data_IF_856897376393
#
_entry.id   IF_856897376393
#
_cell.length_a   1.000
_cell.length_b   1.000
_cell.length_c   1.000
_cell.angle_alpha   90.00
_cell.angle_beta   90.00
_cell.angle_gamma   90.00
#
_symmetry.space_group_name_H-M   'P 1'
#
loop_
_entity.id
_entity.type
_entity.pdbx_description
1 polymer ?
#
# COMPACT_ATOMS: atom_id res chain seq x y z
N UNK A 1 -20.84 -2.99 -2.94
CA UNK A 1 -21.60 -3.64 -4.18
C UNK A 1 -20.64 -5.22 -4.60
N UNK A 2 -19.41 -5.17 -4.54
CA UNK A 2 -18.70 -6.46 -5.06
C UNK A 2 -18.92 -7.33 -3.77
N UNK A 3 -18.86 -7.16 -2.62
CA UNK A 3 -19.39 -8.24 -1.85
C UNK A 3 -20.67 -8.84 -1.74
N UNK A 4 -21.62 -8.06 -2.10
CA UNK A 4 -23.40 -8.50 -2.40
C UNK A 4 -23.28 -9.40 -4.07
N UNK A 5 -22.19 -9.22 -4.54
CA UNK A 5 -22.36 -9.76 -5.99
C UNK A 5 -21.79 -11.16 -5.75
N UNK A 6 -20.33 -11.26 -5.13
CA UNK A 6 -20.03 -12.65 -4.60
C UNK A 6 -20.59 -13.01 -3.53
N UNK A 7 -21.64 -12.98 -2.79
CA UNK A 7 -22.39 -13.76 -1.54
C UNK A 7 -23.41 -13.86 -2.26
N UNK A 8 -24.02 -13.52 -3.25
CA UNK A 8 -25.09 -14.14 -4.76
C UNK A 8 -24.51 -14.69 -5.72
N UNK A 9 -23.38 -15.27 -5.92
CA UNK A 9 -22.47 -16.02 -6.49
C UNK A 9 -22.52 -17.56 -6.40
N UNK A 10 -23.91 -18.56 -7.11
CA UNK A 10 -23.88 -19.81 -6.74
C UNK A 10 -23.29 -20.78 -7.44
N UNK A 11 -22.64 -20.02 -8.66
CA UNK A 11 -21.83 -20.69 -9.71
C UNK A 11 -20.64 -21.34 -9.51
N UNK A 12 -19.57 -21.86 -10.96
CA UNK A 12 -18.65 -22.66 -10.19
C UNK A 12 -17.44 -21.55 -10.29
N UNK A 13 -18.00 -20.01 -10.96
CA UNK A 13 -16.56 -19.09 -10.73
C UNK A 13 -16.47 -18.73 -9.33
N UNK A 14 -14.81 -19.15 -8.57
CA UNK A 14 -13.98 -18.64 -7.35
C UNK A 14 -14.50 -17.46 -7.03
N UNK A 15 -14.89 -17.18 -5.97
CA UNK A 15 -15.16 -15.56 -5.24
C UNK A 15 -14.31 -14.57 -6.23
N UNK A 16 -13.21 -15.09 -5.78
CA UNK A 16 -11.88 -13.90 -6.65
C UNK A 16 -11.85 -13.49 -8.01
N UNK A 17 -12.30 -14.32 -8.72
CA UNK A 17 -13.02 -14.18 -10.12
C UNK A 17 -13.91 -13.30 -10.11
N UNK A 18 -15.33 -13.52 -9.41
CA UNK A 18 -16.57 -12.40 -9.77
C UNK A 18 -16.33 -11.10 -9.46
N UNK A 19 -15.19 -10.92 -8.45
CA UNK A 19 -14.91 -9.61 -8.05
C UNK A 19 -14.27 -8.88 -8.51
N UNK A 20 -12.75 -9.65 -9.43
CA UNK A 20 -12.19 -8.90 -10.87
C UNK A 20 -13.10 -8.62 -12.00
N UNK A 21 -13.79 -9.85 -12.55
CA UNK A 21 -14.92 -9.82 -13.04
C UNK A 21 -15.64 -8.13 -13.69
N UNK A 22 -15.92 -7.98 -12.45
CA UNK A 22 -17.33 -7.10 -11.60
C UNK A 22 -16.65 -6.05 -11.56
N UNK A 23 -15.32 -5.92 -11.19
CA UNK A 23 -14.36 -4.68 -10.93
C UNK A 23 -14.13 -4.27 -12.10
N UNK A 24 -13.77 -4.57 -13.26
CA UNK A 24 -13.46 -4.35 -14.53
C UNK A 24 -14.84 -3.75 -15.09
N UNK A 25 -16.05 -4.60 -14.75
CA UNK A 25 -16.94 -3.83 -15.40
C UNK A 25 -16.95 -2.41 -14.72
N UNK A 26 -17.08 -2.26 -13.85
CA UNK A 26 -17.81 -1.22 -13.09
C UNK A 26 -16.71 0.35 -13.23
N UNK A 27 -15.51 -0.39 -13.45
CA UNK A 27 -14.31 0.25 -14.17
C UNK A 27 -14.28 0.96 -15.43
N UNK A 28 -14.78 0.36 -16.47
CA UNK A 28 -14.98 0.79 -17.92
C UNK A 28 -16.25 1.77 -17.55
N UNK A 29 -17.34 0.97 -17.03
CA UNK A 29 -18.79 2.52 -16.96
C UNK A 29 -18.22 3.50 -16.46
N UNK A 30 -17.67 3.60 -15.40
CA UNK A 30 -17.59 4.70 -14.67
C UNK A 30 -16.20 5.76 -15.73
N UNK A 31 -15.09 5.08 -16.31
CA UNK A 31 -14.49 5.68 -17.56
C UNK A 31 -15.60 6.28 -18.61
N UNK A 32 -16.63 5.69 -19.15
CA UNK A 32 -17.05 6.21 -19.66
C UNK A 32 -18.31 7.49 -19.32
N UNK A 33 -18.31 7.89 -17.70
CA UNK A 33 -18.75 8.83 -17.45
C UNK A 33 -17.93 10.04 -17.01
N UNK A 34 -16.96 9.75 -16.02
CA UNK A 34 -15.76 10.10 -16.14
C UNK A 34 -14.38 9.57 -16.03
N UNK A 35 -13.55 9.85 -16.71
CA UNK A 35 -12.36 9.18 -16.91
C UNK A 35 -11.62 9.75 -15.79
N UNK A 36 -11.35 8.63 -14.71
CA UNK A 36 -10.35 8.58 -13.16
C UNK A 36 -9.20 8.85 -13.98
N UNK A 37 -8.44 9.74 -12.94
CA UNK A 37 -6.71 9.75 -13.17
C UNK A 37 -6.35 9.46 -11.95
N UNK A 38 -5.41 8.58 -11.46
CA UNK A 38 -4.72 7.74 -10.75
C UNK A 38 -3.32 8.23 -10.77
N UNK A 39 -2.59 8.72 -9.57
CA UNK A 39 -1.55 9.35 -9.26
C UNK A 39 -1.06 8.34 -8.53
N UNK A 40 0.23 7.40 -8.87
CA UNK A 40 0.97 6.36 -8.03
C UNK A 40 2.15 6.04 -7.97
N UNK A 41 3.21 6.08 -6.84
CA UNK A 41 4.72 5.88 -6.87
C UNK A 41 5.29 4.52 -7.46
N UNK A 42 6.10 5.24 -8.13
CA UNK A 42 7.15 4.20 -8.50
C UNK A 42 7.41 4.87 -9.93
N UNK A 43 8.01 4.13 -10.65
CA UNK A 43 8.13 3.85 -12.07
C UNK A 43 6.71 2.68 -12.86
N UNK A 44 5.88 2.50 -13.61
CA UNK A 44 5.65 1.54 -14.31
C UNK A 44 6.13 0.11 -13.66
N UNK A 45 5.39 -1.01 -14.16
CA UNK A 45 5.72 -2.42 -13.68
C UNK A 45 5.76 -2.14 -12.10
N UNK A 46 5.65 -1.69 -10.62
CA UNK A 46 5.96 -1.72 -9.63
C UNK A 46 5.02 -2.29 -9.24
N UNK A 47 4.86 -2.63 -7.88
CA UNK A 47 3.79 -2.95 -6.82
C UNK A 47 2.71 -2.36 -6.90
N UNK A 48 3.02 -0.81 -6.83
CA UNK A 48 2.19 0.37 -6.15
C UNK A 48 1.39 0.57 -7.87
N UNK A 49 1.79 0.80 -8.73
CA UNK A 49 1.13 0.31 -9.81
C UNK A 49 -0.30 -1.11 -9.76
N UNK A 50 0.50 -2.27 -9.60
CA UNK A 50 -0.46 -3.63 -9.26
C UNK A 50 -1.21 -3.43 -8.40
N UNK A 51 -0.83 -2.38 -7.15
CA UNK A 51 -1.96 -2.33 -6.27
C UNK A 51 -3.05 -1.12 -6.38
N UNK A 52 -3.05 0.19 -7.51
CA UNK A 52 -3.66 0.49 -8.11
C UNK A 52 -4.64 0.02 -9.06
N UNK A 53 -3.96 -0.49 -9.81
CA UNK A 53 -5.32 -1.36 -10.82
C UNK A 53 -5.98 -2.76 -10.16
N UNK A 54 -5.29 -3.26 -9.04
CA UNK A 54 -6.25 -4.12 -7.72
C UNK A 54 -7.13 -2.81 -7.58
N UNK A 55 -7.11 -2.00 -7.66
CA UNK A 55 -8.18 -1.26 -6.28
C UNK A 55 -9.20 -0.58 -7.62
N UNK A 56 -8.69 0.00 -8.63
CA UNK A 56 -9.53 1.08 -9.33
C UNK A 56 -9.96 0.27 -10.95
N UNK A 57 -8.91 -0.94 -11.21
CA UNK A 57 -9.65 -1.78 -12.37
C UNK A 57 -8.67 -1.43 -13.86
N UNK A 58 -8.39 -1.61 -14.38
CA UNK A 58 -7.60 -1.30 -15.56
C UNK A 58 -8.37 0.17 -16.56
N UNK A 59 -9.67 0.63 -16.23
CA UNK A 59 -9.63 1.60 -17.17
C UNK A 59 -9.32 3.04 -16.74
N UNK A 60 -9.11 3.32 -15.85
CA UNK A 60 -8.60 4.62 -15.13
C UNK A 60 -7.29 4.77 -15.99
N UNK A 61 -6.81 6.28 -16.13
CA UNK A 61 -5.36 6.45 -16.10
C UNK A 61 -4.61 6.75 -15.47
N UNK A 62 -3.28 5.92 -15.40
CA UNK A 62 -3.04 5.80 -14.04
C UNK A 62 -1.48 6.64 -14.50
N UNK A 63 -0.78 7.21 -13.83
CA UNK A 63 0.26 8.16 -13.95
C UNK A 63 1.38 7.77 -12.61
N UNK A 64 2.44 7.62 -13.08
CA UNK A 64 3.83 7.48 -12.00
C UNK A 64 4.47 8.59 -11.57
N UNK A 65 4.99 8.61 -10.39
CA UNK A 65 5.80 9.81 -9.93
C UNK A 65 6.69 9.02 -8.85
N UNK A 66 8.21 9.74 -9.18
CA UNK A 66 9.21 9.08 -8.86
C UNK A 66 9.65 9.40 -7.00
N UNK A 67 8.51 10.22 -6.26
CA UNK A 67 8.44 10.38 -5.45
C UNK A 67 7.25 10.39 -4.46
N UNK A 68 7.04 9.80 -3.33
CA UNK A 68 5.76 9.78 -2.86
C UNK A 68 5.23 11.10 -2.54
N UNK A 69 5.67 11.70 -2.43
CA UNK A 69 5.35 13.55 -2.35
C UNK A 69 4.81 13.83 -3.52
N UNK A 70 5.35 14.00 -4.91
CA UNK A 70 5.16 13.87 -5.42
C UNK A 70 2.93 13.59 -6.27
N UNK A 71 2.95 12.38 -5.43
CA UNK A 71 1.72 11.68 -5.24
C UNK A 71 0.54 12.21 -4.70
N UNK A 72 1.42 12.89 -3.47
CA UNK A 72 0.43 13.22 -2.86
C UNK A 72 0.21 15.19 -3.46
N UNK A 73 1.16 15.78 -4.18
CA UNK A 73 1.02 16.87 -4.62
C UNK A 73 -0.21 16.93 -5.65
N UNK A 74 -0.09 15.70 -6.43
CA UNK A 74 -0.72 15.48 -7.60
C UNK A 74 -1.96 15.34 -7.71
N UNK A 75 -2.74 15.11 -5.85
CA UNK A 75 -3.70 14.66 -5.84
C UNK A 75 -4.61 16.17 -5.24
N UNK A 76 -3.47 16.89 -4.35
CA UNK A 76 -3.73 18.06 -3.25
C UNK A 76 -4.04 19.44 -4.47
N UNK A 77 -3.26 19.45 -5.90
CA UNK A 77 -3.51 19.98 -6.80
C UNK A 77 -4.41 19.45 -8.05
N UNK A 78 -5.42 18.90 -7.60
CA UNK A 78 -6.46 18.04 -8.62
C UNK A 78 -5.69 17.99 -9.73
N UNK A 79 -4.90 17.58 -10.53
CA UNK A 79 -3.59 16.81 -11.39
C UNK A 79 -4.27 15.13 -11.44
N UNK A 80 -4.45 14.50 -10.62
CA UNK A 80 -4.78 13.42 -10.15
C UNK A 80 -6.56 12.95 -9.39
N UNK A 81 -7.14 12.58 -9.68
CA UNK A 81 -8.34 12.61 -8.93
C UNK A 81 -8.08 11.57 -7.40
N UNK A 82 -7.16 10.53 -7.52
CA UNK A 82 -6.88 9.80 -6.22
C UNK A 82 -4.94 9.17 -6.51
N UNK A 83 -4.30 8.94 -5.41
CA UNK A 83 -3.45 8.32 -4.97
C UNK A 83 -3.06 7.38 -4.65
N UNK A 84 -2.29 6.46 -4.67
CA UNK A 84 -2.31 5.23 -4.33
C UNK A 84 -0.47 5.50 -3.66
N UNK A 85 0.16 5.29 -2.75
CA UNK A 85 1.20 5.23 -2.13
C UNK A 85 1.44 3.57 -0.82
N UNK A 86 2.38 2.81 -0.55
CA UNK A 86 2.70 2.25 -0.08
C UNK A 86 3.15 2.87 1.96
N UNK A 87 2.58 1.94 2.20
CA UNK A 87 2.27 2.77 3.87
C UNK A 87 3.09 1.35 5.07
N UNK A 88 2.81 0.29 4.54
CA UNK A 88 3.54 -0.58 5.68
C UNK A 88 3.94 -1.98 4.93
N UNK A 89 4.73 -2.58 5.26
CA UNK A 89 5.05 -3.88 4.70
C UNK A 89 5.53 -4.63 5.61
N UNK A 90 5.05 -5.71 5.82
CA UNK A 90 5.27 -7.37 6.86
C UNK A 90 6.35 -7.36 7.96
N UNK A 91 7.45 -7.43 6.61
CA UNK A 91 8.72 -7.69 6.99
C UNK A 91 9.61 -6.47 6.85
N UNK A 92 9.07 -5.32 6.85
CA UNK A 92 10.51 -4.13 6.81
C UNK A 92 9.56 -2.45 7.73
N UNK A 93 8.57 -3.33 7.67
CA UNK A 93 7.38 -1.96 8.91
C UNK A 93 7.00 -0.95 7.96
N UNK A 94 6.37 0.05 8.61
CA UNK A 94 6.37 1.46 8.49
C UNK A 94 6.93 2.13 7.61
N UNK A 95 6.41 2.55 6.36
CA UNK A 95 7.03 3.66 5.61
C UNK A 95 6.69 4.76 5.97
N UNK A 96 7.86 5.07 6.19
CA UNK A 96 8.50 6.74 6.85
C UNK A 96 7.86 7.86 6.00
N UNK A 97 8.20 7.72 4.93
CA UNK A 97 7.76 8.98 4.06
C UNK A 97 5.97 9.05 4.30
N UNK A 98 5.56 8.18 3.82
CA UNK A 98 3.92 8.41 3.83
C UNK A 98 3.33 8.89 4.92
N UNK A 99 3.91 8.23 6.49
CA UNK A 99 3.66 8.62 7.66
C UNK A 99 3.55 10.36 8.02
N UNK A 100 5.03 10.52 7.39
CA UNK A 100 5.20 11.73 7.73
C UNK A 100 4.36 13.13 6.99
N UNK A 101 4.05 12.64 5.59
CA UNK A 101 2.91 13.22 4.41
C UNK A 101 1.77 13.51 5.23
N UNK A 102 1.36 12.12 5.33
CA UNK A 102 0.03 12.59 6.19
C UNK A 102 -0.32 13.08 7.02
N UNK A 103 0.18 13.84 8.01
CA UNK A 103 0.68 14.31 9.27
C UNK A 103 0.13 15.73 8.65
N UNK A 104 0.72 16.15 8.00
CA UNK A 104 0.09 17.74 7.27
C UNK A 104 -0.69 18.08 6.36
N UNK A 105 -0.88 16.64 5.31
CA UNK A 105 -1.46 16.83 4.23
C UNK A 105 -3.45 16.97 4.45
N UNK A 106 -3.94 17.94 3.63
CA UNK A 106 -6.07 17.99 3.56
C UNK A 106 -6.36 16.91 3.19
N UNK A 107 -5.36 15.37 2.47
CA UNK A 107 -6.51 14.36 1.63
C UNK A 107 -6.49 13.19 2.81
N UNK A 108 -7.43 12.51 2.62
CA UNK A 108 -8.37 11.54 3.16
C UNK A 108 -7.98 10.25 2.54
N UNK A 109 -7.65 9.00 3.54
CA UNK A 109 -7.59 8.31 3.26
C UNK A 109 -9.10 7.65 3.32
N UNK A 110 -9.14 7.34 1.76
CA UNK A 110 -10.43 7.02 1.23
C UNK A 110 -10.45 5.43 0.94
N UNK A 111 -9.27 4.72 0.96
CA UNK A 111 -9.12 3.12 1.04
C UNK A 111 -7.92 2.54 1.69
N UNK A 112 -7.73 1.50 0.95
CA UNK A 112 -6.54 0.40 1.42
C UNK A 112 -6.46 -0.59 0.49
N UNK A 113 -5.38 -1.27 0.05
CA UNK A 113 -5.52 -2.68 -0.39
C UNK A 113 -3.84 -2.95 0.11
N UNK A 114 -4.35 -4.33 0.49
CA UNK A 114 -3.36 -5.18 0.21
C UNK A 114 -3.06 -6.04 -0.47
N UNK A 115 -1.83 -6.14 -0.71
CA UNK A 115 -0.87 -6.82 -1.88
C UNK A 115 0.32 -7.70 -1.93
N UNK A 116 0.06 -8.86 -1.48
CA UNK A 116 1.03 -9.84 -1.23
C UNK A 116 2.39 -9.86 -2.67
N UNK A 117 3.17 -9.70 -2.12
CA UNK A 117 4.70 -9.36 -2.81
C UNK A 117 5.37 -10.83 -3.29
N UNK A 118 5.02 -11.07 -4.71
CA UNK A 118 5.44 -12.10 -5.04
C UNK A 118 6.91 -11.59 -6.00
N UNK A 119 7.97 -12.01 -6.04
CA UNK A 119 9.12 -11.67 -6.45
C UNK A 119 9.33 -13.33 -7.21
N UNK A 120 9.49 -12.50 -8.48
CA UNK A 120 10.08 -14.01 -9.95
C UNK A 120 11.70 -13.26 -10.60
N UNK A 121 12.15 -14.26 -10.57
CA UNK A 121 12.98 -14.38 -12.03
C UNK A 121 13.30 -14.36 -13.15
N UNK A 122 13.39 -12.98 -13.61
CA UNK A 122 12.92 -12.72 -15.10
C UNK A 122 14.23 -12.81 -15.84
N UNK A 123 14.12 -13.09 -16.93
CA UNK A 123 15.30 -12.47 -18.22
C UNK A 123 14.41 -12.42 -19.69
N UNK A 124 15.10 -11.91 -20.79
CA UNK A 124 14.72 -12.08 -21.75
C UNK A 124 15.04 -13.23 -22.29
N UNK A 125 16.38 -14.23 -21.91
CA UNK A 125 16.86 -15.16 -22.16
C UNK A 125 16.00 -16.19 -21.85
N UNK A 126 15.83 -17.51 -22.09
CA UNK A 126 14.35 -18.32 -22.08
C UNK A 126 15.88 -19.38 -20.81
N UNK A 127 16.71 -19.38 -20.23
CA UNK A 127 17.32 -20.01 -19.84
C UNK A 127 18.43 -19.57 -18.31
N UNK A 128 18.12 -20.37 -17.34
CA UNK A 128 19.14 -19.80 -16.56
C UNK A 128 20.63 -19.70 -16.47
N UNK A 129 21.26 -20.33 -16.72
CA UNK A 129 22.26 -21.06 -17.32
C UNK A 129 23.44 -19.60 -18.14
N UNK A 130 22.25 -18.67 -18.67
CA UNK A 130 22.94 -18.24 -19.37
C UNK A 130 23.05 -16.68 -18.52
N UNK A 131 22.69 -16.62 -17.25
CA UNK A 131 23.08 -15.51 -16.86
C UNK A 131 24.24 -15.25 -16.38
N UNK A 132 24.63 -14.00 -16.54
CA UNK A 132 26.10 -13.27 -16.05
C UNK A 132 25.90 -12.59 -14.70
N UNK A 133 24.27 -12.04 -13.79
CA UNK A 133 24.39 -11.01 -13.42
C UNK A 133 23.01 -10.94 -13.12
N UNK A 134 22.38 -10.25 -11.90
CA UNK A 134 21.15 -10.23 -11.59
C UNK A 134 20.97 -8.92 -10.91
N UNK A 135 20.37 -8.63 -11.71
CA UNK A 135 19.43 -6.92 -10.99
C UNK A 135 17.95 -6.89 -10.22
N UNK A 136 18.23 -6.22 -8.99
CA UNK A 136 17.10 -5.48 -8.07
C UNK A 136 16.82 -5.27 -7.20
N UNK A 137 16.39 -4.04 -6.74
CA UNK A 137 15.87 -3.32 -5.50
C UNK A 137 16.92 -4.04 -4.51
N UNK A 138 17.25 -3.70 -3.67
CA UNK A 138 18.56 -3.90 -2.83
C UNK A 138 17.45 -4.85 -1.51
N UNK A 139 16.38 -4.46 -0.73
CA UNK A 139 15.44 -4.65 -0.76
C UNK A 139 14.74 -6.15 -0.93
N UNK A 140 14.77 -6.18 -2.69
CA UNK A 140 14.09 -7.04 -3.37
C UNK A 140 14.96 -8.40 -3.29
N UNK A 141 16.45 -8.02 -3.36
CA UNK A 141 17.53 -9.12 -3.42
C UNK A 141 17.71 -9.71 -1.56
N UNK A 142 17.57 -9.11 -0.60
CA UNK A 142 17.35 -9.22 0.85
C UNK A 142 16.24 -10.39 1.11
N UNK A 143 15.23 -10.09 0.84
CA UNK A 143 13.74 -11.25 0.54
C UNK A 143 14.11 -12.38 -0.30
N UNK A 144 14.48 -12.17 -0.92
CA UNK A 144 15.14 -13.94 -1.87
C UNK A 144 16.70 -14.01 -1.45
N UNK A 145 16.61 -13.62 -0.50
CA UNK A 145 18.59 -14.11 0.31
C UNK A 145 19.06 -15.60 -0.04
N UNK A 146 17.90 -16.16 0.77
CA UNK A 146 18.25 -17.64 0.97
C UNK A 146 17.83 -18.97 -0.60
N UNK A 147 16.78 -18.24 -1.12
CA UNK A 147 16.65 -18.77 -2.36
C UNK A 147 17.62 -18.53 -3.65
N UNK A 148 18.55 -16.69 -3.61
CA UNK A 148 19.67 -16.80 -4.90
C UNK A 148 20.34 -17.83 -3.82
N UNK A 149 21.20 -17.62 -3.14
CA UNK A 149 22.38 -18.45 -2.20
C UNK A 149 21.66 -19.91 -2.95
N UNK A 150 21.14 -20.43 -2.47
CA UNK A 150 20.71 -22.23 -2.93
C UNK A 150 20.77 -22.34 -4.20
N UNK A 151 20.44 -21.40 -5.20
CA UNK A 151 19.98 -22.09 -6.58
C UNK A 151 21.29 -21.09 -7.46
N UNK A 152 21.40 -19.61 -7.13
CA UNK A 152 22.14 -19.19 -7.79
C UNK A 152 23.41 -18.18 -7.16
N UNK A 153 24.10 -19.15 -6.25
CA UNK A 153 25.03 -18.79 -5.52
C UNK A 153 26.50 -17.98 -6.23
N UNK A 154 27.06 -18.59 -7.42
CA UNK A 154 27.90 -17.46 -8.08
C UNK A 154 27.70 -16.17 -8.95
N UNK A 155 25.92 -16.06 -9.02
CA UNK A 155 25.59 -14.63 -10.21
C UNK A 155 25.86 -13.81 -9.37
N UNK A 156 26.73 -12.54 -9.64
CA UNK A 156 26.73 -11.33 -9.03
C UNK A 156 25.20 -10.78 -8.96
N UNK A 157 25.14 -10.10 -7.54
CA UNK A 157 23.59 -9.22 -7.86
C UNK A 157 23.70 -8.07 -7.59
N UNK A 158 23.20 -6.70 -8.41
CA UNK A 158 23.57 -5.57 -8.41
C UNK A 158 22.29 -5.05 -8.24
N UNK A 159 22.46 -4.45 -7.22
CA UNK A 159 21.20 -3.46 -6.72
C UNK A 159 21.10 -2.18 -7.10
N UNK A 160 19.91 -1.86 -7.56
CA UNK A 160 19.76 -0.65 -8.87
C UNK A 160 18.20 -0.29 -8.23
N UNK A 161 17.55 1.33 -7.90
CA UNK A 161 16.93 1.85 -7.76
C UNK A 161 15.34 1.40 -7.63
N UNK A 162 15.17 0.55 -8.49
CA UNK A 162 13.54 -0.13 -8.11
C UNK A 162 13.16 -1.46 -8.96
N UNK A 163 12.75 -2.12 -8.63
CA UNK A 163 12.52 -3.67 -9.50
C UNK A 163 12.18 -3.15 -11.12
N UNK A 164 11.04 -2.22 -11.49
CA UNK A 164 11.14 -2.18 -12.46
C UNK A 164 12.38 -1.37 -13.39
N UNK A 165 13.21 -0.73 -12.86
CA UNK A 165 14.25 -0.70 -13.69
C UNK A 165 15.25 -1.55 -13.74
N UNK A 166 15.51 -2.75 -12.44
CA UNK A 166 15.57 -3.97 -12.91
C UNK A 166 15.33 -4.58 -14.18
N UNK A 167 13.97 -4.85 -14.16
CA UNK A 167 13.61 -5.30 -15.20
C UNK A 167 13.60 -4.86 -16.76
N UNK A 168 13.84 -3.82 -16.46
CA UNK A 168 14.31 -2.69 -17.48
C UNK A 168 15.76 -2.89 -18.40
N UNK A 169 16.79 -3.06 -17.48
CA UNK A 169 18.16 -3.39 -17.78
C UNK A 169 17.79 -4.78 -18.30
N UNK A 170 17.58 -5.75 -17.72
CA UNK A 170 17.07 -7.13 -17.54
C UNK A 170 16.84 -7.42 -19.40
N UNK A 171 15.55 -6.41 -19.87
CA UNK A 171 14.90 -6.60 -20.84
C UNK A 171 15.84 -5.90 -22.38
N UNK A 172 16.78 -5.11 -21.84
CA UNK A 172 18.31 -4.87 -22.67
C UNK A 172 19.29 -5.65 -22.75
N UNK A 173 19.72 -6.44 -22.31
CA UNK A 173 20.71 -7.12 -21.71
C UNK A 173 20.36 -9.12 -21.52
N UNK A 174 20.14 -9.84 -22.57
CA UNK A 174 19.82 -10.74 -22.57
C UNK A 174 20.73 -11.94 -21.36
N UNK A 175 21.84 -11.75 -21.37
CA UNK A 175 22.75 -11.61 -20.13
C UNK A 175 22.76 -11.79 -18.75
N UNK A 176 21.31 -10.55 -18.62
CA UNK A 176 21.39 -10.56 -17.16
C UNK A 176 19.68 -11.14 -17.10
N UNK A 177 19.33 -11.18 -15.62
CA UNK A 177 18.09 -11.17 -14.82
C UNK A 177 18.10 -10.66 -14.02
N UNK A 178 16.40 -10.39 -13.81
CA UNK A 178 15.95 -9.47 -12.60
C UNK A 178 15.38 -10.50 -11.98
N UNK A 179 15.14 -9.38 -10.55
CA UNK A 179 14.12 -9.80 -9.63
C UNK A 179 13.09 -8.88 -9.14
N UNK A 180 11.69 -9.31 -9.66
CA UNK A 180 10.47 -8.05 -9.48
C UNK A 180 9.10 -9.14 -9.77
N UNK A 181 8.31 -8.00 -9.75
CA UNK A 181 7.18 -8.67 -9.58
C UNK A 181 6.81 -8.99 -11.20
N UNK A 182 5.77 -9.86 -11.47
CA UNK A 182 4.98 -10.37 -12.87
C UNK A 182 4.92 -9.11 -12.95
N UNK A 183 3.71 -8.20 -13.27
CA UNK A 183 3.70 -6.60 -13.99
C UNK A 183 5.01 -6.27 -14.60
N UNK A 184 6.22 -6.42 -13.88
CA UNK A 184 7.38 -6.18 -14.62
C UNK A 184 7.95 -6.77 -15.78
N UNK A 185 7.54 -8.23 -15.69
CA UNK A 185 7.91 -9.25 -16.52
C UNK A 185 6.52 -8.98 -17.66
N UNK A 186 5.78 -8.19 -17.51
CA UNK A 186 4.55 -8.23 -18.75
C UNK A 186 4.95 -7.09 -19.22
N UNK A 187 5.21 -5.84 -18.14
CA UNK A 187 5.53 -5.08 -19.17
C UNK A 187 6.97 -4.82 -20.20
N UNK A 188 8.06 -5.45 -19.80
CA UNK A 188 9.23 -5.43 -20.37
C UNK A 188 9.21 -6.92 -21.19
N UNK A 189 8.45 -7.41 -21.21
CA UNK A 189 8.27 -8.72 -22.30
C UNK A 189 9.50 -9.72 -21.85
N UNK A 190 9.69 -10.05 -20.52
CA UNK A 190 10.46 -10.99 -20.26
C UNK A 190 9.81 -12.74 -19.58
N UNK A 191 10.55 -13.36 -19.85
CA UNK A 191 10.55 -14.73 -19.35
C UNK A 191 10.34 -14.80 -18.00
N UNK A 192 9.92 -15.29 -17.01
CA UNK A 192 9.62 -15.93 -15.56
C UNK A 192 10.61 -17.31 -16.18
N UNK A 193 11.59 -16.98 -15.38
CA UNK A 193 12.37 -18.45 -14.96
C UNK A 193 11.93 -19.02 -13.74
N UNK A 194 11.67 -18.24 -12.74
CA UNK A 194 11.20 -19.01 -11.46
C UNK A 194 10.51 -18.22 -11.39
N UNK A 195 9.44 -18.52 -10.55
CA UNK A 195 8.08 -17.82 -9.61
C UNK A 195 8.44 -17.98 -8.26
N UNK A 196 7.89 -16.63 -7.73
CA UNK A 196 7.90 -16.67 -6.22
C UNK A 196 8.81 -17.37 -5.57
N UNK A 197 9.82 -16.15 -5.33
CA UNK A 197 11.21 -16.92 -5.12
C UNK A 197 11.38 -15.89 -3.77
N UNK A 198 11.00 -15.58 -2.88
CA UNK A 198 11.02 -14.54 -1.92
C UNK A 198 10.93 -15.67 -0.85
N UNK A 199 11.66 -15.37 0.02
CA UNK A 199 11.53 -16.46 1.40
C UNK A 199 10.71 -16.28 2.28
N UNK A 200 9.96 -15.35 2.40
CA UNK A 200 8.56 -15.69 3.22
C UNK A 200 7.05 -15.44 2.63
N UNK A 201 6.97 -16.15 1.64
CA UNK A 201 5.49 -16.70 1.12
C UNK A 201 4.19 -15.65 1.69
N UNK A 202 4.16 -14.67 3.13
CA UNK A 202 3.39 -14.24 3.34
C UNK A 202 3.96 -12.49 3.56
N UNK A 203 4.66 -12.37 2.71
CA UNK A 203 5.73 -11.00 2.49
C UNK A 203 4.24 -9.71 2.18
N UNK A 204 3.38 -9.39 2.98
CA UNK A 204 2.04 -8.31 2.05
C UNK A 204 2.61 -6.46 2.49
N UNK A 205 2.48 -6.00 1.10
CA UNK A 205 2.16 -5.12 1.33
C UNK A 205 0.90 -4.07 1.54
N UNK A 206 0.48 -3.05 2.57
CA UNK A 206 -0.41 -1.90 2.47
C UNK A 206 -0.08 -0.89 2.11
N UNK A 207 -0.98 -0.85 0.70
CA UNK A 207 -1.07 0.48 -0.14
C UNK A 207 -2.21 1.47 0.73
N UNK A 208 -1.90 2.92 0.84
CA UNK A 208 -3.50 4.02 0.66
C UNK A 208 -3.89 4.37 -0.81
N UNK A 209 -5.43 4.71 -0.50
CA UNK A 209 -5.49 5.42 -1.48
C UNK A 209 -5.91 6.65 -0.82
N UNK A 210 -5.88 7.42 -1.41
CA UNK A 210 -5.93 9.46 -1.20
C UNK A 210 -6.60 9.52 -2.03
N UNK A 211 -7.77 10.84 -1.00
CA UNK A 211 -8.25 11.29 -2.07
C UNK A 211 -9.01 12.60 -1.77
N UNK A 212 -9.56 13.75 -1.83
CA UNK A 212 -9.81 15.27 -1.34
C UNK A 212 -11.08 15.20 -0.65
N UNK A 213 -12.15 13.38 -0.81
CA UNK A 213 -13.31 13.49 0.04
C UNK A 213 -13.10 11.83 0.87
N UNK A 214 -13.60 11.82 1.82
CA UNK A 214 -13.52 11.00 2.72
C UNK A 214 -14.65 9.68 1.63
N UNK A 215 -14.39 8.79 2.24
CA UNK A 215 -15.51 7.30 2.01
C UNK A 215 -16.68 6.92 2.57
N UNK A 216 -17.61 6.59 2.22
CA UNK A 216 -18.91 6.65 2.88
C UNK A 216 -18.61 5.29 3.12
N UNK A 217 -19.87 5.30 4.36
CA UNK A 217 -19.84 4.07 5.31
C UNK A 217 -20.05 2.42 4.34
N UNK A 218 -19.39 1.68 4.83
CA UNK A 218 -19.39 0.03 4.34
C UNK A 218 -19.99 -1.12 4.92
N UNK A 219 -20.26 -0.36 6.03
CA UNK A 219 -20.41 -1.78 7.20
C UNK A 219 -19.38 -1.99 7.45
N UNK A 220 -17.98 -2.29 6.94
CA UNK A 220 -17.24 -3.04 7.45
C UNK A 220 -15.75 -2.03 7.16
N UNK A 221 -15.37 -1.07 7.89
CA UNK A 221 -14.50 0.44 7.71
C UNK A 221 -13.83 0.20 9.00
N UNK A 222 -12.60 0.73 8.60
CA UNK A 222 -11.52 0.90 9.19
C UNK A 222 -11.45 2.57 9.38
N UNK A 223 -11.24 3.37 10.35
CA UNK A 223 -10.57 4.48 11.11
C UNK A 223 -9.29 4.96 10.95
N UNK A 224 -8.49 5.27 10.35
CA UNK A 224 -7.58 5.42 11.13
C UNK A 224 -6.94 6.99 11.14
N UNK A 225 -6.17 7.37 12.66
CA UNK A 225 -6.27 9.20 12.92
C UNK A 225 -4.74 9.11 13.39
N UNK A 226 -4.28 10.27 14.11
CA UNK A 226 -2.99 10.15 14.03
C UNK A 226 -3.09 11.52 15.29
N UNK A 227 -2.48 11.20 16.64
CA UNK A 227 -2.23 11.99 17.74
C UNK A 227 -0.64 12.10 18.70
N UNK A 228 -1.30 12.94 19.43
CA UNK A 228 -0.22 13.39 20.21
C UNK A 228 -0.40 12.80 21.84
N UNK A 229 0.44 12.37 22.53
CA UNK A 229 0.18 11.93 23.77
C UNK A 229 1.18 13.38 24.44
N UNK A 230 0.38 13.52 25.99
CA UNK A 230 1.53 14.62 26.78
C UNK A 230 2.22 13.65 26.92
N UNK A 231 3.60 14.40 26.85
CA UNK A 231 4.84 13.72 27.53
C UNK A 231 5.10 13.56 29.64
N UNK A 232 4.11 12.55 29.85
CA UNK A 232 4.01 12.31 31.41
C UNK A 232 3.44 10.57 31.51
N UNK A 233 3.88 10.23 33.04
CA UNK A 233 3.98 8.71 33.12
C UNK A 233 2.14 8.35 32.40
N UNK A 234 1.75 7.03 31.90
CA UNK A 234 0.47 6.62 31.58
C UNK A 234 -0.01 7.51 30.55
N UNK A 235 0.73 8.14 30.20
CA UNK A 235 0.25 9.26 28.67
C UNK A 235 -0.37 7.94 27.88
N UNK A 236 -0.19 6.89 27.30
CA UNK A 236 -0.19 6.10 26.14
C UNK A 236 -1.16 5.20 26.84
N UNK A 237 -1.41 4.92 28.06
CA UNK A 237 -2.57 4.69 28.91
C UNK A 237 -4.06 5.09 28.51
N UNK A 238 -3.47 6.12 28.80
CA UNK A 238 -4.55 7.27 28.76
C UNK A 238 -5.19 7.73 27.49
N UNK A 239 -4.44 7.21 26.37
CA UNK A 239 -4.71 7.36 25.02
C UNK A 239 -5.22 6.54 24.74
N UNK A 240 -5.64 5.68 25.36
CA UNK A 240 -6.35 3.73 24.81
C UNK A 240 -7.47 4.09 25.93
N UNK A 241 -7.44 4.48 27.10
CA UNK A 241 -8.67 4.29 27.67
C UNK A 241 -9.91 4.91 27.41
N UNK A 242 -10.17 5.84 26.11
CA UNK A 242 -11.81 6.04 24.84
C UNK A 242 -11.86 5.11 24.81
N UNK A 243 -11.14 4.18 23.54
CA UNK A 243 -10.89 3.29 23.02
C UNK A 243 -11.86 1.71 23.78
N UNK A 244 -11.07 2.09 24.47
CA UNK A 244 -11.66 0.22 25.56
C UNK A 244 -13.00 0.74 26.19
N UNK A 245 -13.04 2.25 27.10
CA UNK A 245 -14.35 2.09 27.56
C UNK A 245 -15.48 2.19 26.42
N UNK A 246 -15.16 2.59 25.04
CA UNK A 246 -16.47 1.76 23.87
C UNK A 246 -16.63 0.87 23.46
N UNK A 247 -15.59 0.04 23.91
CA UNK A 247 -15.11 -1.13 23.20
C UNK A 247 -14.86 -1.25 21.86
N UNK A 248 -14.13 -0.30 21.71
CA UNK A 248 -13.58 0.36 19.81
C UNK A 248 -12.39 -0.82 19.95
N UNK A 249 -12.45 -1.72 19.02
CA UNK A 249 -10.87 -2.20 18.79
C UNK A 249 -9.75 -1.82 17.75
N UNK A 250 -8.39 -1.86 17.92
CA UNK A 250 -7.56 -1.18 17.46
C UNK A 250 -6.91 -2.08 17.29
N UNK A 251 -6.55 -1.67 15.62
CA UNK A 251 -5.85 -3.06 14.88
C UNK A 251 -4.58 -2.61 14.25
N UNK A 252 -3.94 -1.39 14.49
CA UNK A 252 -2.57 -1.05 14.28
C UNK A 252 -2.30 0.17 15.13
N UNK A 253 -1.07 0.05 15.83
CA UNK A 253 -0.66 1.23 16.52
C UNK A 253 1.06 1.40 16.00
N UNK A 254 1.47 2.69 15.53
CA UNK A 254 2.40 3.00 15.18
C UNK A 254 3.09 4.55 16.01
N UNK A 255 4.27 4.16 16.77
CA UNK A 255 4.74 5.36 17.01
C UNK A 255 5.83 5.89 16.19
N UNK A 256 5.89 7.32 16.30
CA UNK A 256 6.85 8.42 15.43
C UNK A 256 6.98 9.15 16.19
N UNK A 257 8.78 9.58 16.24
CA UNK A 257 8.95 10.72 16.34
C UNK A 257 8.33 11.98 15.62
N UNK A 258 7.66 13.07 16.24
CA UNK A 258 6.74 14.12 15.72
C UNK A 258 8.06 15.42 14.99
N UNK A 259 8.50 14.98 13.69
CA UNK A 259 9.55 15.94 13.17
C UNK A 259 9.12 17.12 13.07
N UNK A 260 9.42 18.51 13.72
CA UNK A 260 8.27 19.72 13.39
C UNK A 260 7.16 19.95 14.03
N UNK A 261 6.49 19.04 14.99
CA UNK A 261 5.13 18.99 15.65
C UNK A 261 5.52 18.97 17.29
N UNK A 262 5.29 20.28 17.65
CA UNK A 262 4.96 20.42 19.48
C UNK A 262 5.93 20.94 19.81
N UNK A 263 6.90 21.61 19.15
CA UNK A 263 7.87 22.62 20.17
C UNK A 263 9.04 21.55 20.60
N UNK A 264 8.84 20.57 20.66
CA UNK A 264 10.06 19.46 21.59
C UNK A 264 10.69 18.77 20.65
N UNK A 265 12.10 18.48 20.93
CA UNK A 265 12.64 17.88 20.04
C UNK A 265 12.28 15.87 20.06
N UNK A 266 11.37 15.59 21.52
CA UNK A 266 11.64 14.10 21.57
C UNK A 266 9.88 14.31 21.72
N UNK A 267 8.97 15.24 20.86
CA UNK A 267 7.02 14.85 20.54
C UNK A 267 6.99 13.32 19.87
N UNK A 268 6.33 12.70 20.32
CA UNK A 268 6.39 11.35 19.38
C UNK A 268 4.55 11.50 19.45
N UNK A 269 4.16 11.33 18.12
CA UNK A 269 2.61 11.04 17.82
C UNK A 269 2.30 9.71 17.61
N UNK A 270 1.03 9.41 17.32
CA UNK A 270 0.86 8.14 17.29
C UNK A 270 -0.22 7.80 16.27
N UNK A 271 0.17 7.15 15.54
CA UNK A 271 -0.49 6.49 14.35
C UNK A 271 -1.34 5.10 14.61
N UNK A 272 -2.86 5.08 14.73
CA UNK A 272 -3.36 4.23 15.13
C UNK A 272 -4.71 3.93 14.25
N UNK A 273 -4.92 2.68 13.65
CA UNK A 273 -5.92 2.02 13.17
C UNK A 273 -7.41 1.96 14.12
N UNK A 274 -8.30 1.84 14.17
CA UNK A 274 -9.22 1.61 14.65
C UNK A 274 -10.64 0.80 13.60
N UNK A 275 -11.26 -0.30 14.34
CA UNK A 275 -12.82 -0.69 14.16
C UNK A 275 -13.69 -0.20 13.70
N UNK A 276 -14.35 -0.13 12.59
CA UNK A 276 -16.02 1.10 12.41
C UNK A 276 -15.43 2.01 11.36
N UNK A 277 -16.41 2.89 11.37
CA UNK A 277 -16.12 4.41 10.70
C UNK A 277 -16.62 5.26 11.74
N UNK A 278 -16.07 6.50 11.14
CA UNK A 278 -16.58 7.83 12.57
C UNK A 278 -17.48 8.47 12.38
N UNK A 279 -18.47 7.83 11.73
CA UNK A 279 -19.63 8.37 11.64
C UNK A 279 -20.89 7.13 12.78
N UNK A 280 -19.79 6.08 13.07
CA UNK A 280 -20.64 5.29 13.69
C UNK A 280 -20.29 5.83 15.62
N UNK A 281 -22.12 5.79 15.91
CA UNK A 281 -22.22 6.81 17.39
C UNK A 281 -21.35 6.28 18.30
N UNK A 282 -20.66 5.07 18.38
CA UNK A 282 -19.49 4.51 19.01
C UNK A 282 -18.33 4.85 18.73
N UNK A 283 -18.10 4.75 17.72
CA UNK A 283 -16.44 5.42 17.14
C UNK A 283 -16.57 6.64 17.27
N UNK A 284 -17.67 7.45 17.05
CA UNK A 284 -17.70 9.22 17.08
C UNK A 284 -17.33 9.60 18.50
N UNK A 285 -18.10 8.95 19.37
CA UNK A 285 -17.69 9.06 21.11
C UNK A 285 -16.86 8.84 21.50
N UNK A 286 -16.09 7.33 21.06
CA UNK A 286 -14.55 7.44 21.25
C UNK A 286 -13.29 8.31 20.99
N UNK A 287 -13.91 8.95 19.81
CA UNK A 287 -12.73 9.85 18.74
C UNK A 287 -12.90 10.97 19.42
N UNK A 288 -14.45 11.81 20.40
CA UNK A 288 -14.50 13.02 20.98
C UNK A 288 -13.85 13.03 22.03
N UNK A 289 -14.06 11.86 23.09
CA UNK A 289 -13.74 11.37 24.31
C UNK A 289 -11.96 11.72 24.37
N UNK A 290 -11.21 10.92 23.03
CA UNK A 290 -9.75 10.98 22.93
C UNK A 290 -9.47 12.20 22.77
N UNK A 291 -10.43 13.41 22.42
CA UNK A 291 -9.72 14.67 21.91
C UNK A 291 -9.86 15.41 22.93
N UNK A 292 -10.23 15.03 24.02
CA UNK A 292 -10.31 15.76 25.68
C UNK A 292 -9.18 14.89 26.10
N UNK A 293 -8.06 14.12 25.96
CA UNK A 293 -6.91 13.50 26.78
C UNK A 293 -5.80 13.29 25.69
N UNK A 294 -5.79 14.33 24.59
CA UNK A 294 -4.70 14.14 23.71
C UNK A 294 -4.04 15.67 23.32
N UNK A 295 -3.50 16.21 23.30
CA UNK A 295 -2.63 17.40 22.46
C UNK A 295 -2.72 17.76 20.45
N UNK A 296 -3.03 16.56 20.32
CA UNK A 296 -3.08 16.89 18.85
C UNK A 296 -4.42 15.11 18.18
N UNK A 297 -5.39 15.63 17.74
CA UNK A 297 -5.75 14.42 16.97
C UNK A 297 -6.39 15.32 15.28
N UNK A 298 -6.15 14.13 14.54
CA UNK A 298 -6.06 14.53 13.17
C UNK A 298 -6.51 13.32 12.71
N UNK A 299 -7.78 13.06 12.43
CA UNK A 299 -8.62 11.88 11.55
C UNK A 299 -7.93 11.90 10.31
N UNK A 300 -7.65 11.10 9.98
CA UNK A 300 -6.64 10.57 8.30
C UNK A 300 -8.14 9.91 7.28
N UNK A 301 -8.71 9.56 7.93
CA UNK A 301 -9.88 8.65 6.86
C UNK A 301 -11.03 7.82 7.80
N UNK A 302 -12.09 7.50 7.10
CA UNK A 302 -12.79 6.30 7.15
C UNK A 302 -13.31 5.60 6.34
N UNK A 303 -12.93 4.12 6.03
CA UNK A 303 -12.91 3.50 4.49
C UNK A 303 -12.82 2.05 5.03
N UNK A 304 -13.42 1.62 3.48
CA UNK A 304 -13.78 0.21 3.90
C UNK A 304 -12.58 -1.08 4.08
N UNK A 305 -12.14 -1.63 5.18
CA UNK A 305 -11.28 -2.56 5.17
C UNK A 305 -10.78 -3.28 3.97
N UNK A 306 -9.55 -3.50 3.54
CA UNK A 306 -9.20 -4.68 2.32
C UNK A 306 -9.64 -5.77 2.85
N UNK A 307 -10.04 -6.86 1.67
CA UNK A 307 -10.42 -8.00 2.38
C UNK A 307 -9.34 -8.99 2.57
N UNK A 308 -9.49 -9.61 3.40
CA UNK A 308 -8.34 -10.81 4.10
C UNK A 308 -8.53 -11.37 2.99
#
# INVERSE_FOLDING_TARGET
MLRRIAERNPGPLPEGAVRTIFREIMSACLALEQPLRIAYFGPAGTFTESAAKKHFGSAPTFTSHVAIDDVFRAVESGNADYGVVPVENSTEGAVGRTLDLLLTTPLMICGEVGLRIQQNLMSKSAAVDRLDKLYSHAQSLAQCHEWLNRHLPAIPRVPVASNAEAARLAAADPSSGAVAGEAAAQLYELNILAANIEDDPNNTTRFLVLAKHDAGLSGQDKTSFVCSAQNKPGAVHDLLTPLKAHGVSMSKFESRPARGFGGSRWAYVFFIDIEGHRQDPIVARALDDLRGEVGFLKVLGSYPRAPS
#
